data_IF_310271516161
#
_entry.id   IF_310271516161
#
_cell.length_a   1.000
_cell.length_b   1.000
_cell.length_c   1.000
_cell.angle_alpha   90.00
_cell.angle_beta   90.00
_cell.angle_gamma   90.00
#
_symmetry.space_group_name_H-M   'P 1'
#
loop_
_entity.id
_entity.type
_entity.pdbx_description
1 polymer ?
#
# COMPACT_ATOMS: atom_id res chain seq x y z
N UNK A 1 -9.83 -27.20 3.94
CA UNK A 1 -9.78 -26.16 3.26
C UNK A 1 -9.25 -25.03 3.92
N UNK A 2 -8.28 -24.19 3.37
CA UNK A 2 -7.52 -23.19 4.41
C UNK A 2 -8.32 -22.04 4.23
N UNK A 3 -9.08 -21.66 5.15
CA UNK A 3 -9.89 -20.26 5.20
C UNK A 3 -9.17 -19.33 4.26
N UNK A 4 -9.57 -18.37 3.89
CA UNK A 4 -9.34 -17.33 2.78
C UNK A 4 -8.64 -16.09 3.71
N UNK A 5 -8.04 -15.34 3.79
CA UNK A 5 -7.28 -13.82 4.15
C UNK A 5 -8.26 -12.74 3.89
N UNK A 6 -9.38 -12.21 5.11
CA UNK A 6 -10.36 -11.56 5.04
C UNK A 6 -10.50 -10.14 5.77
N UNK A 7 -10.08 -8.91 5.14
CA UNK A 7 -9.92 -7.90 6.08
C UNK A 7 -10.85 -6.50 5.08
N UNK A 8 -11.15 -5.31 6.01
CA UNK A 8 -11.39 -4.51 5.31
C UNK A 8 -10.20 -3.57 4.96
N UNK A 9 -9.60 -2.63 3.94
CA UNK A 9 -8.77 -1.57 4.26
C UNK A 9 -9.46 -0.55 3.61
N UNK A 10 -8.79 0.88 4.22
CA UNK A 10 -8.54 1.94 4.35
C UNK A 10 -7.69 2.16 4.09
N UNK A 11 -7.57 3.20 2.87
CA UNK A 11 -5.87 3.65 2.04
C UNK A 11 -6.26 4.90 1.82
N UNK A 12 -5.32 5.98 2.97
CA UNK A 12 -5.24 7.37 2.41
C UNK A 12 -3.65 7.63 2.12
N UNK A 13 -3.38 8.33 0.69
CA UNK A 13 -2.36 9.13 0.46
C UNK A 13 -2.19 10.39 0.12
N UNK A 14 -1.47 10.79 0.44
CA UNK A 14 -1.04 12.09 0.82
C UNK A 14 0.16 12.63 0.58
N UNK A 15 0.40 13.47 -0.74
CA UNK A 15 -0.36 14.09 -1.61
C UNK A 15 -1.42 13.46 -2.56
N UNK A 16 -2.14 13.60 -3.07
CA UNK A 16 -2.52 12.84 -4.05
C UNK A 16 -1.69 13.03 -6.17
N UNK A 17 -1.37 14.01 -5.72
CA UNK A 17 -0.85 14.95 -6.72
C UNK A 17 1.04 15.27 -6.53
N UNK A 18 1.64 14.49 -7.12
CA UNK A 18 3.09 14.93 -6.85
C UNK A 18 3.64 15.38 -8.20
N UNK A 19 4.72 15.45 -7.54
CA UNK A 19 6.04 15.96 -8.57
C UNK A 19 7.32 15.22 -8.43
N UNK A 20 8.51 14.93 -9.17
CA UNK A 20 9.44 14.50 -8.70
C UNK A 20 10.29 15.12 -8.28
N UNK A 21 10.43 14.33 -6.91
CA UNK A 21 11.28 14.73 -6.05
C UNK A 21 10.18 14.54 -4.64
N UNK A 22 9.23 14.60 -4.87
CA UNK A 22 7.94 15.08 -3.75
C UNK A 22 8.35 13.78 -2.51
N UNK A 23 8.13 14.04 -1.64
CA UNK A 23 7.69 12.93 -0.86
C UNK A 23 6.18 12.80 -0.54
N UNK A 24 5.49 11.34 -0.82
CA UNK A 24 4.28 10.55 -0.99
C UNK A 24 4.15 9.76 0.98
N UNK A 25 3.24 10.28 1.35
CA UNK A 25 3.33 9.43 3.00
C UNK A 25 1.42 8.72 2.45
N UNK A 26 1.89 7.22 2.69
CA UNK A 26 0.97 6.08 2.47
C UNK A 26 0.75 5.97 3.69
N UNK A 27 -0.87 6.18 4.34
CA UNK A 27 -1.37 5.32 5.44
C UNK A 27 -2.35 4.49 4.97
N UNK A 28 -2.20 3.47 5.55
CA UNK A 28 -3.41 2.10 5.36
C UNK A 28 -3.52 1.72 6.90
N UNK A 29 -5.20 1.32 7.09
CA UNK A 29 -5.81 0.78 7.94
C UNK A 29 -6.41 -0.24 7.79
N UNK A 30 -5.99 -1.41 8.43
CA UNK A 30 -6.51 -2.76 8.15
C UNK A 30 -7.59 -3.11 9.32
N UNK A 31 -8.82 -3.33 8.97
CA UNK A 31 -9.97 -3.68 10.08
C UNK A 31 -10.92 -4.94 9.84
N UNK A 32 -11.08 -5.86 10.93
CA UNK A 32 -12.19 -6.92 10.62
C UNK A 32 -11.58 -8.35 10.13
N UNK A 33 -9.88 -8.17 10.02
CA UNK A 33 -9.06 -9.37 9.71
C UNK A 33 -9.44 -10.64 10.43
N UNK A 34 -9.92 -11.87 9.71
CA UNK A 34 -10.20 -12.78 10.30
C UNK A 34 -8.95 -13.48 10.50
N UNK A 35 -7.42 -13.32 10.08
CA UNK A 35 -6.95 -13.61 10.62
C UNK A 35 -5.71 -12.70 11.41
N UNK A 36 -4.51 -13.15 11.70
CA UNK A 36 -3.45 -12.02 11.85
C UNK A 36 -2.16 -11.30 10.77
N UNK A 37 -2.34 -10.52 10.56
CA UNK A 37 -1.49 -9.60 9.76
C UNK A 37 -0.35 -10.01 10.04
N UNK A 38 0.27 -10.46 8.87
CA UNK A 38 2.10 -10.61 9.79
C UNK A 38 2.98 -8.94 9.03
N UNK A 39 2.36 -8.83 7.44
CA UNK A 39 2.95 -7.46 6.91
C UNK A 39 1.72 -6.84 5.94
N UNK A 40 1.75 -5.84 5.75
CA UNK A 40 1.39 -5.06 4.38
C UNK A 40 2.48 -4.40 3.40
N UNK A 41 2.14 -4.20 2.34
CA UNK A 41 3.01 -3.90 1.21
C UNK A 41 1.84 -2.77 0.56
N UNK A 42 2.68 -1.75 -0.23
CA UNK A 42 2.09 -1.35 -1.12
C UNK A 42 2.93 -1.28 -2.28
N UNK A 43 2.25 -1.53 -3.94
CA UNK A 43 3.44 -1.59 -4.94
C UNK A 43 2.58 -0.91 -5.82
N UNK A 44 3.68 -0.76 -6.96
CA UNK A 44 3.44 -0.27 -8.21
C UNK A 44 3.76 -1.55 -9.01
N UNK A 45 2.75 -2.36 -9.74
CA UNK A 45 3.40 -3.35 -10.35
C UNK A 45 3.96 -3.18 -11.83
N UNK A 46 3.49 -2.25 -12.35
CA UNK A 46 3.47 -1.69 -13.52
C UNK A 46 5.60 -1.45 -13.72
N UNK A 47 6.08 -0.63 -12.41
CA UNK A 47 7.35 -0.51 -12.17
C UNK A 47 7.84 -1.64 -11.03
N UNK A 48 7.41 -2.98 -10.90
CA UNK A 48 8.08 -3.54 -9.91
C UNK A 48 8.70 -3.40 -8.67
N UNK A 49 8.03 -1.88 -8.40
CA UNK A 49 7.85 -1.06 -7.03
C UNK A 49 7.40 -2.04 -5.92
N UNK A 50 7.74 -2.79 -5.07
CA UNK A 50 7.64 -3.03 -3.58
C UNK A 50 8.05 -2.44 -2.55
N UNK A 51 6.77 -1.85 -1.60
CA UNK A 51 7.73 -1.42 -0.03
C UNK A 51 6.46 -2.07 0.92
N UNK A 52 7.24 -2.64 1.85
CA UNK A 52 6.66 -3.14 2.90
C UNK A 52 6.13 -1.60 3.73
N UNK A 53 5.15 -2.06 4.23
CA UNK A 53 4.91 -0.07 5.51
C UNK A 53 5.59 -0.95 6.50
N UNK A 54 5.60 0.12 7.54
CA UNK A 54 5.71 -0.02 9.09
C UNK A 54 4.43 0.04 9.63
N UNK A 55 4.13 -0.72 11.00
CA UNK A 55 3.24 -0.68 11.96
C UNK A 55 3.74 0.70 12.56
N UNK A 56 2.26 1.45 12.49
CA UNK A 56 2.31 2.58 13.41
C UNK A 56 1.88 2.57 14.61
N UNK A 57 0.39 1.85 14.56
CA UNK A 57 -0.24 1.94 15.98
C UNK A 57 -1.37 0.09 15.42
N UNK A 58 -2.30 0.04 16.39
CA UNK A 58 -3.18 -1.01 16.36
C UNK A 58 -3.89 -0.83 14.95
N UNK A 59 -3.45 -1.96 14.14
CA UNK A 59 -3.94 -1.80 12.68
C UNK A 59 -3.55 -1.00 11.96
N UNK A 60 -2.87 -0.03 11.92
CA UNK A 60 -2.39 1.22 11.41
C UNK A 60 -1.10 1.10 10.64
N UNK A 61 -0.65 1.19 9.26
CA UNK A 61 0.48 0.68 8.71
C UNK A 61 0.61 2.25 8.11
N UNK A 62 2.03 2.63 8.04
CA UNK A 62 2.53 3.72 7.22
C UNK A 62 3.80 3.30 6.13
N UNK A 63 3.74 3.99 5.56
CA UNK A 63 4.55 4.05 4.33
C UNK A 63 5.23 5.49 3.98
N UNK A 64 6.24 5.77 3.53
CA UNK A 64 6.90 7.19 3.09
C UNK A 64 7.84 6.55 1.42
N UNK A 65 7.52 7.40 0.97
CA UNK A 65 8.09 7.08 -0.67
C UNK A 65 8.32 8.63 -1.15
N UNK A 66 9.40 8.96 -2.04
CA UNK A 66 9.83 9.99 -2.76
C UNK A 66 9.89 9.30 -4.02
N UNK A 67 9.20 10.51 -5.18
CA UNK A 67 9.17 10.20 -6.40
C UNK A 67 10.52 10.41 -6.92
N UNK A 68 11.04 9.23 -7.82
CA UNK A 68 12.43 9.29 -7.97
C UNK A 68 12.64 10.26 -9.38
N UNK A 69 14.02 10.26 -9.50
CA UNK A 69 14.73 11.31 -10.28
C UNK A 69 14.11 10.22 -11.60
N UNK A 70 13.45 10.97 -12.56
CA UNK A 70 13.09 9.94 -14.14
C UNK A 70 12.04 9.20 -13.75
N UNK A 71 10.99 9.26 -12.62
CA UNK A 71 9.42 9.24 -12.93
C UNK A 71 8.63 9.77 -13.58
N UNK A 72 8.31 9.18 -15.06
CA UNK A 72 7.48 10.07 -15.39
C UNK A 72 6.35 10.64 -15.34
N UNK A 73 6.04 11.52 -16.37
CA UNK A 73 4.46 12.18 -15.78
C UNK A 73 3.06 11.00 -16.18
N UNK A 74 2.26 11.15 -14.96
CA UNK A 74 1.15 10.26 -15.21
C UNK A 74 0.53 9.80 -14.06
N UNK A 75 -0.62 8.76 -14.11
CA UNK A 75 -1.78 8.42 -12.96
C UNK A 75 -0.84 6.87 -13.10
N UNK A 76 -0.57 6.79 -11.62
CA UNK A 76 0.14 4.95 -10.97
C UNK A 76 -1.16 4.38 -10.72
N UNK A 77 -1.77 3.27 -10.42
CA UNK A 77 -2.02 2.08 -9.56
C UNK A 77 -1.19 2.20 -8.22
N UNK A 78 -1.49 2.60 -7.48
CA UNK A 78 -0.78 2.00 -6.40
C UNK A 78 -1.85 0.50 -5.63
N UNK A 79 -1.36 -0.43 -6.03
CA UNK A 79 -1.64 -1.52 -5.01
C UNK A 79 -1.56 -1.40 -3.94
N UNK A 80 -2.55 -1.87 -2.67
CA UNK A 80 -2.47 -2.58 -1.48
C UNK A 80 -3.06 -2.98 -1.08
N UNK A 81 -2.31 -4.29 -0.46
CA UNK A 81 -2.70 -5.57 0.37
C UNK A 81 -1.95 -5.92 1.68
N UNK A 82 -2.49 -6.70 2.81
CA UNK A 82 -1.80 -7.20 3.60
C UNK A 82 -1.37 -9.24 3.62
N UNK A 83 -0.81 -9.53 4.25
CA UNK A 83 -0.20 -11.06 4.27
C UNK A 83 -0.61 -11.68 5.51
N UNK A 84 -1.00 -12.76 5.59
CA UNK A 84 -0.73 -13.78 6.76
C UNK A 84 0.38 -14.29 7.25
N UNK A 85 0.41 -14.97 8.31
CA UNK A 85 1.47 -15.19 8.74
C UNK A 85 2.07 -16.52 7.14
N UNK A 86 1.27 -17.49 7.15
CA UNK A 86 1.53 -17.92 6.05
C UNK A 86 2.13 -17.69 4.67
N UNK A 87 1.99 -16.31 4.48
CA UNK A 87 2.43 -15.36 3.54
C UNK A 87 1.04 -15.30 2.43
N UNK A 88 0.05 -15.92 2.50
CA UNK A 88 -1.08 -15.74 1.57
C UNK A 88 -1.43 -14.44 1.52
N UNK A 89 -1.86 -14.13 0.03
CA UNK A 89 -2.33 -12.86 0.19
C UNK A 89 -4.06 -12.58 0.62
N UNK A 90 -4.13 -11.40 1.15
CA UNK A 90 -5.86 -10.99 1.20
C UNK A 90 -6.18 -10.30 -0.01
N UNK A 91 -7.38 -9.72 -0.09
CA UNK A 91 -7.85 -8.99 -0.93
C UNK A 91 -6.97 -7.07 -1.41
N UNK A 92 -6.91 -6.78 -2.80
CA UNK A 92 -6.17 -5.87 -3.29
C UNK A 92 -7.19 -4.51 -3.03
N UNK A 93 -6.64 -3.54 -2.62
CA UNK A 93 -6.95 -2.37 -2.84
C UNK A 93 -6.14 -1.53 -3.68
N UNK A 94 -6.65 -0.95 -4.59
CA UNK A 94 -6.45 0.03 -5.76
C UNK A 94 -6.20 1.29 -5.53
N UNK A 95 -5.56 2.50 -5.89
CA UNK A 95 -5.56 3.63 -5.03
C UNK A 95 -4.49 4.46 -6.04
N UNK A 96 -5.38 5.48 -6.68
CA UNK A 96 -4.37 6.17 -7.89
C UNK A 96 -4.11 7.79 -7.23
N UNK A 97 -2.57 7.65 -8.03
CA UNK A 97 -2.06 8.65 -7.64
C UNK A 97 -1.21 9.31 -8.85
N UNK A 98 -0.91 10.60 -8.96
CA UNK A 98 -0.87 11.21 -10.20
C UNK A 98 0.73 12.16 -10.23
N UNK A 99 1.50 11.85 -11.05
CA UNK A 99 2.68 12.64 -11.02
C UNK A 99 2.29 13.76 -12.00
N UNK A 100 3.05 14.87 -11.67
CA UNK A 100 2.61 16.18 -13.08
C UNK A 100 3.67 16.73 -12.78
#
# INVERSE_FOLDING_TARGET
MEEALTYTLDVDIQPKVLKVGDSVTIMVKVENANKPIKAVYATVPEYGIWKQLTPANSGYYRGFETVPWGAPSGTYNLQVYAIDENNKKGPVKVVQVTIG
#
